data_IF_527099733452
#
_entry.id   IF_527099733452
#
_cell.length_a   1.000
_cell.length_b   1.000
_cell.length_c   1.000
_cell.angle_alpha   90.00
_cell.angle_beta   90.00
_cell.angle_gamma   90.00
#
_symmetry.space_group_name_H-M   'P 1'
#
loop_
_entity.id
_entity.type
_entity.pdbx_description
1 polymer ?
#
# COMPACT_ATOMS: atom_id res chain seq x y z
N UNK A 1 7.26 19.31 -7.31
CA UNK A 1 8.08 17.74 -7.47
C UNK A 1 8.76 17.79 -5.96
N UNK A 2 7.83 16.96 -5.14
CA UNK A 2 8.13 16.95 -3.54
C UNK A 2 9.70 15.86 -3.63
N UNK A 3 10.57 15.85 -3.13
CA UNK A 3 11.70 15.12 -3.33
C UNK A 3 11.26 14.97 -1.61
N UNK A 4 11.73 13.40 -1.13
CA UNK A 4 11.22 13.08 0.24
C UNK A 4 12.39 12.46 0.61
N UNK A 5 12.39 13.07 1.75
CA UNK A 5 13.79 13.22 2.48
C UNK A 5 14.68 11.71 2.59
N UNK A 6 16.22 11.84 2.74
CA UNK A 6 15.90 9.71 3.54
C UNK A 6 15.39 9.72 4.40
N UNK A 7 15.17 10.60 5.19
CA UNK A 7 14.48 10.26 6.89
C UNK A 7 13.18 9.89 6.44
N UNK A 8 12.44 10.56 5.90
CA UNK A 8 10.92 10.35 5.29
C UNK A 8 10.92 8.80 4.13
N UNK A 9 12.10 8.50 3.71
CA UNK A 9 12.03 7.34 2.75
C UNK A 9 12.29 6.17 4.07
N UNK A 10 12.97 6.44 4.63
CA UNK A 10 13.11 5.34 5.88
C UNK A 10 12.00 4.96 6.97
N UNK A 11 11.23 6.01 7.46
CA UNK A 11 10.30 6.07 7.99
C UNK A 11 9.23 5.47 7.41
N UNK A 12 8.91 5.62 6.00
CA UNK A 12 7.84 5.05 4.94
C UNK A 12 8.11 3.75 4.81
N UNK A 13 9.40 3.23 4.50
CA UNK A 13 10.14 1.74 3.75
C UNK A 13 9.93 0.86 5.50
N UNK A 14 9.96 1.28 6.84
CA UNK A 14 9.75 0.67 8.13
C UNK A 14 8.06 0.49 8.68
N UNK A 15 7.34 1.66 7.48
CA UNK A 15 6.04 1.42 8.01
C UNK A 15 5.34 0.07 7.45
N UNK A 16 4.42 -0.44 8.33
CA UNK A 16 3.61 -1.52 8.22
C UNK A 16 2.47 -1.22 9.28
N UNK A 17 1.71 -1.36 8.34
CA UNK A 17 -0.18 -1.52 8.83
C UNK A 17 -0.62 -2.37 8.64
N UNK A 18 -1.70 -3.48 9.73
CA UNK A 18 -2.82 -4.45 9.37
C UNK A 18 -3.71 -3.76 9.96
N UNK A 19 -4.58 -3.51 8.55
CA UNK A 19 -5.88 -3.14 8.49
C UNK A 19 -6.54 -4.67 8.76
N UNK A 20 -7.40 -5.03 9.73
CA UNK A 20 -8.71 -6.05 9.59
C UNK A 20 -9.60 -5.27 9.17
N UNK A 21 -10.14 -5.81 7.92
CA UNK A 21 -11.03 -5.69 7.38
C UNK A 21 -12.07 -6.34 7.59
N UNK A 22 -12.42 -7.89 8.37
CA UNK A 22 -13.19 -8.67 8.36
C UNK A 22 -12.48 -9.76 9.40
N UNK A 23 -14.11 -10.46 9.99
CA UNK A 23 -13.00 -11.40 10.66
C UNK A 23 -12.05 -12.24 10.26
N UNK A 24 -12.27 -12.84 8.92
CA UNK A 24 -11.62 -13.99 8.08
C UNK A 24 -10.38 -12.99 7.39
N UNK A 25 -10.66 -11.69 6.76
CA UNK A 25 -9.75 -10.76 6.14
C UNK A 25 -8.86 -9.73 6.54
N UNK A 26 -7.91 -9.67 6.47
CA UNK A 26 -6.70 -9.19 6.78
C UNK A 26 -6.03 -8.27 5.92
N UNK A 27 -5.99 -6.91 5.41
CA UNK A 27 -4.95 -6.29 4.99
C UNK A 27 -3.73 -5.68 5.32
N UNK A 28 -2.14 -5.84 4.86
CA UNK A 28 -1.32 -5.65 5.51
C UNK A 28 -1.01 -4.53 4.33
N UNK A 29 -0.78 -3.54 4.84
CA UNK A 29 -0.32 -2.04 4.00
C UNK A 29 1.69 -2.30 4.09
N UNK A 30 1.87 -2.09 3.32
CA UNK A 30 3.63 -2.01 3.15
C UNK A 30 3.83 -0.84 2.51
N UNK A 31 4.39 0.29 3.10
CA UNK A 31 5.44 1.28 1.64
C UNK A 31 6.47 0.47 1.22
N UNK A 32 7.02 0.62 0.04
CA UNK A 32 8.19 0.06 -0.59
C UNK A 32 8.50 1.53 -1.89
N UNK A 33 10.01 1.95 -1.00
CA UNK A 33 10.29 3.09 -1.54
C UNK A 33 11.59 2.08 -2.85
N UNK A 34 11.60 2.61 -4.07
CA UNK A 34 12.13 1.93 -4.93
C UNK A 34 13.43 3.41 -5.47
N UNK A 35 13.79 3.46 -4.37
CA UNK A 35 15.28 4.59 -5.33
C UNK A 35 15.79 4.18 -6.35
N UNK A 36 15.36 5.02 -7.73
CA UNK A 36 15.60 4.96 -8.80
C UNK A 36 17.45 5.21 -8.33
N UNK A 37 18.39 4.40 -9.27
CA UNK A 37 19.65 4.32 -9.59
C UNK A 37 20.07 5.47 -10.48
N UNK A 38 19.14 6.12 -11.16
CA UNK A 38 19.14 7.62 -12.40
C UNK A 38 18.54 8.62 -11.78
N UNK A 39 18.20 9.62 -12.34
CA UNK A 39 17.78 10.96 -12.19
C UNK A 39 16.29 11.20 -12.10
N UNK A 40 15.75 10.20 -11.76
CA UNK A 40 14.55 10.06 -11.52
C UNK A 40 13.97 10.13 -9.65
N UNK A 41 13.13 11.07 -9.64
CA UNK A 41 12.37 11.18 -7.93
C UNK A 41 12.02 9.48 -7.67
N UNK A 42 12.32 9.00 -6.24
CA UNK A 42 12.21 7.85 -5.84
C UNK A 42 10.73 7.49 -6.00
N UNK A 43 10.64 6.19 -6.23
CA UNK A 43 8.87 5.75 -6.69
C UNK A 43 8.82 5.52 -5.52
N UNK A 44 7.33 5.73 -4.80
CA UNK A 44 6.39 5.24 -3.75
C UNK A 44 5.86 4.26 -4.23
N UNK A 45 5.52 2.97 -3.39
CA UNK A 45 4.83 1.93 -3.87
C UNK A 45 4.00 1.22 -2.64
N UNK A 46 2.76 1.50 -2.35
CA UNK A 46 1.91 1.19 -1.64
C UNK A 46 1.41 -0.41 -1.73
N UNK A 47 2.21 -1.74 -1.07
CA UNK A 47 2.22 -2.84 -1.06
C UNK A 47 1.09 -3.08 -0.20
N UNK A 48 -0.30 -4.06 -0.31
CA UNK A 48 -1.33 -4.42 0.41
C UNK A 48 -1.27 -5.31 -0.18
N UNK A 49 -0.67 -6.38 1.21
CA UNK A 49 -0.91 -7.53 1.17
C UNK A 49 -2.50 -8.63 1.64
N UNK A 50 -3.09 -9.13 0.92
CA UNK A 50 -4.34 -9.79 1.56
C UNK A 50 -4.09 -11.23 2.17
N UNK A 51 -4.52 -10.96 3.17
CA UNK A 51 -4.94 -12.34 4.10
C UNK A 51 -5.75 -12.92 4.77
N UNK A 52 -6.39 -14.03 3.92
CA UNK A 52 -7.46 -14.82 4.16
C UNK A 52 -7.19 -16.05 5.02
N UNK A 53 -8.17 -16.17 6.63
CA UNK A 53 -8.25 -16.70 7.38
C UNK A 53 -6.52 -17.24 7.64
N UNK A 54 -5.39 -16.77 7.63
CA UNK A 54 -3.98 -16.53 7.81
C UNK A 54 -3.40 -16.85 7.19
N UNK A 55 -4.29 -17.10 5.73
CA UNK A 55 -2.95 -17.62 4.28
C UNK A 55 -3.40 -16.23 3.77
N UNK A 56 -1.75 -16.10 3.25
CA UNK A 56 -1.95 -14.46 2.31
C UNK A 56 -2.78 -15.35 0.66
N UNK A 57 -3.87 -14.77 0.35
CA UNK A 57 -4.55 -14.85 -0.42
C UNK A 57 -3.55 -14.18 -2.25
N UNK A 58 -3.24 -12.55 -2.08
CA UNK A 58 -2.94 -12.11 -2.78
C UNK A 58 -2.13 -10.99 -2.84
N UNK A 59 -1.74 -10.11 -3.24
CA UNK A 59 -1.19 -8.78 -3.16
C UNK A 59 -1.54 -7.73 -4.17
N UNK A 60 -1.69 -6.41 -3.82
CA UNK A 60 -1.59 -5.70 -4.48
C UNK A 60 -0.66 -4.70 -4.30
N UNK A 61 -0.28 -3.92 -5.60
CA UNK A 61 1.06 -2.70 -5.48
C UNK A 61 0.38 -1.74 -6.57
N UNK A 62 0.40 -0.27 -5.69
CA UNK A 62 -0.33 0.71 -6.32
C UNK A 62 0.91 1.84 -6.00
N UNK A 63 1.24 2.26 -7.06
CA UNK A 63 2.38 3.74 -7.26
C UNK A 63 1.26 4.75 -6.61
N UNK A 64 2.29 5.43 -5.75
CA UNK A 64 1.74 7.01 -4.50
C UNK A 64 2.78 7.40 -5.12
N UNK A 65 3.42 7.51 -6.44
CA UNK A 65 4.79 8.64 -6.46
C UNK A 65 4.61 9.98 -6.70
N UNK A 66 2.77 10.62 -6.80
CA UNK A 66 2.52 11.88 -6.91
C UNK A 66 1.97 12.14 -5.72
N UNK A 67 1.53 11.51 -4.58
CA UNK A 67 1.20 11.44 -3.22
C UNK A 67 2.07 11.89 -2.27
N UNK A 68 1.53 12.89 -1.36
CA UNK A 68 2.30 13.46 -0.39
C UNK A 68 2.40 12.67 0.99
N UNK A 69 3.85 12.60 1.95
CA UNK A 69 3.98 11.80 2.76
C UNK A 69 3.20 11.51 4.04
N UNK A 70 2.56 12.68 4.15
CA UNK A 70 0.86 12.63 4.84
C UNK A 70 -0.30 11.72 4.42
N UNK A 71 -0.14 11.60 3.24
CA UNK A 71 -1.17 11.16 2.15
C UNK A 71 -0.87 9.41 2.42
N UNK A 72 0.54 9.05 1.92
CA UNK A 72 0.77 8.20 1.61
C UNK A 72 0.33 7.42 2.99
N UNK A 73 0.72 8.10 4.46
CA UNK A 73 0.57 7.35 5.28
C UNK A 73 -1.12 6.83 6.07
N UNK A 74 -1.92 8.46 5.27
CA UNK A 74 -3.16 8.01 5.76
C UNK A 74 -3.57 6.80 5.40
N UNK A 75 -3.36 6.92 4.33
CA UNK A 75 -4.37 5.17 2.99
C UNK A 75 -3.42 4.51 3.48
N UNK A 76 -2.33 4.00 3.75
CA UNK A 76 -1.36 3.10 4.52
C UNK A 76 -2.20 2.66 5.65
N UNK A 77 -2.80 3.96 6.66
CA UNK A 77 -3.52 3.12 7.77
C UNK A 77 -4.74 2.59 7.72
N UNK A 78 -5.37 3.77 6.41
CA UNK A 78 -6.97 3.30 6.32
C UNK A 78 -7.30 3.14 5.02
N UNK A 79 -6.87 1.78 5.16
CA UNK A 79 -7.42 0.87 3.65
C UNK A 79 -8.65 0.72 3.72
N UNK A 80 -8.90 0.19 4.38
CA UNK A 80 -10.44 -0.32 4.97
C UNK A 80 -11.72 1.15 4.70
N UNK A 81 -11.15 2.47 4.98
CA UNK A 81 -12.48 3.27 4.76
C UNK A 81 -11.73 3.78 3.46
N UNK A 82 -10.38 3.45 2.88
CA UNK A 82 -10.74 4.38 1.45
C UNK A 82 -11.37 3.33 0.65
N UNK A 83 -12.59 3.71 -0.36
CA UNK A 83 -13.40 3.39 -1.03
C UNK A 83 -12.97 2.59 -2.26
N UNK A 84 -11.82 3.25 -3.13
CA UNK A 84 -11.08 2.73 -3.87
C UNK A 84 -10.53 1.73 -3.71
N UNK A 85 -9.39 1.32 -2.59
CA UNK A 85 -8.81 0.55 -2.27
C UNK A 85 -9.50 -0.98 -1.91
N UNK A 86 -10.90 -0.51 -1.11
CA UNK A 86 -11.70 -1.70 -1.02
C UNK A 86 -12.36 -2.17 -2.12
N UNK A 87 -12.80 -1.36 -3.06
CA UNK A 87 -13.07 -2.17 -4.23
C UNK A 87 -12.57 -2.95 -5.57
N UNK A 88 -10.56 -2.19 -5.01
CA UNK A 88 -9.63 -2.86 -5.73
C UNK A 88 -9.60 -4.91 -4.79
N UNK A 89 -9.51 -4.50 -3.77
CA UNK A 89 -9.29 -5.87 -2.84
C UNK A 89 -10.68 -6.55 -3.28
N UNK A 90 -11.83 -6.03 -3.31
CA UNK A 90 -12.79 -6.87 -3.34
C UNK A 90 -13.45 -7.32 -5.26
N UNK A 91 -12.88 -6.68 -5.85
CA UNK A 91 -12.54 -6.98 -7.20
C UNK A 91 -11.30 -8.02 -7.24
N UNK A 92 -10.39 -8.03 -6.56
CA UNK A 92 -9.55 -8.75 -6.75
C UNK A 92 -10.00 -10.92 -6.28
N UNK A 93 -10.80 -10.62 -4.49
CA UNK A 93 -11.24 -11.59 -3.79
C UNK A 93 -12.41 -12.06 -4.65
N UNK A 94 -13.10 -11.39 -5.42
CA UNK A 94 -14.08 -12.13 -6.75
C UNK A 94 -13.76 -12.20 -7.73
N UNK A 95 -12.36 -12.61 -8.12
CA UNK A 95 -11.61 -13.08 -8.47
C UNK A 95 -12.26 -12.87 -10.12
N UNK A 96 -12.70 -11.91 -10.92
CA UNK A 96 -12.85 -11.57 -11.89
C UNK A 96 -11.71 -11.10 -12.26
N UNK A 97 -10.88 -12.50 -13.20
CA UNK A 97 -10.24 -12.71 -14.03
C UNK A 97 -11.06 -12.67 -15.52
N UNK A 98 -10.74 -11.65 -15.89
CA UNK A 98 -11.02 -11.86 -17.60
C UNK A 98 -9.71 -11.74 -17.78
#
# INVERSE_FOLDING_TARGET
MHMFTQQEIDELSALHFINQIDAHLRVVSKIRIAADTGDHPPRVILLLELLYDKSRVDKLSFDLHNHSYADIIEVARNVGDNEYLMCEIDNLLSGHGE
#
